data_IF_409500407624
#
_entry.id   IF_409500407624
#
_cell.length_a   1.000
_cell.length_b   1.000
_cell.length_c   1.000
_cell.angle_alpha   90.00
_cell.angle_beta   90.00
_cell.angle_gamma   90.00
#
_symmetry.space_group_name_H-M   'P 1'
#
loop_
_entity.id
_entity.type
_entity.pdbx_description
1 polymer ?
#
# COMPACT_ATOMS: atom_id res chain seq x y z
N UNK A 1 23.34 4.60 -6.49
CA UNK A 1 22.67 4.98 -7.81
C UNK A 1 21.58 4.36 -8.81
N UNK A 2 21.12 3.35 -8.34
CA UNK A 2 20.16 2.42 -9.23
C UNK A 2 18.42 2.98 -8.80
N UNK A 3 18.44 3.79 -7.75
CA UNK A 3 16.69 3.87 -7.00
C UNK A 3 16.22 5.00 -7.14
N UNK A 4 16.44 6.04 -7.28
CA UNK A 4 15.63 7.57 -7.80
C UNK A 4 15.15 7.53 -9.00
N UNK A 5 15.45 6.63 -10.14
CA UNK A 5 14.92 7.04 -11.43
C UNK A 5 13.91 5.66 -11.29
N UNK A 6 13.84 4.44 -10.28
CA UNK A 6 12.95 3.72 -10.31
C UNK A 6 11.67 3.93 -9.55
N UNK A 7 11.84 5.00 -8.35
CA UNK A 7 10.77 5.60 -7.87
C UNK A 7 10.02 6.40 -7.97
N UNK A 8 10.98 7.26 -9.00
CA UNK A 8 10.27 8.67 -9.54
C UNK A 8 9.27 7.74 -10.77
N UNK A 9 9.80 7.26 -11.69
CA UNK A 9 9.18 6.30 -12.47
C UNK A 9 7.40 5.53 -11.67
N UNK A 10 8.01 4.67 -10.49
CA UNK A 10 6.87 4.53 -9.80
C UNK A 10 5.86 5.52 -9.59
N UNK A 11 6.52 6.26 -8.87
CA UNK A 11 5.58 7.52 -8.76
C UNK A 11 4.54 7.91 -9.96
N UNK A 12 5.15 8.33 -11.11
CA UNK A 12 3.71 8.29 -12.16
C UNK A 12 3.62 7.26 -12.82
N UNK A 13 3.93 6.48 -12.53
CA UNK A 13 2.92 5.24 -12.87
C UNK A 13 1.16 5.38 -11.82
N UNK A 14 1.77 5.62 -10.47
CA UNK A 14 0.93 5.85 -9.09
C UNK A 14 -0.47 6.79 -9.91
N UNK A 15 0.39 8.41 -10.47
CA UNK A 15 -0.18 9.11 -10.58
C UNK A 15 -1.40 9.07 -11.87
N UNK A 16 -1.13 8.09 -12.84
CA UNK A 16 -1.30 7.27 -14.26
C UNK A 16 -2.36 6.50 -13.88
N UNK A 17 -2.48 6.13 -13.09
CA UNK A 17 -3.56 4.56 -11.97
C UNK A 17 -4.49 5.28 -11.29
N UNK A 18 -4.25 6.52 -10.62
CA UNK A 18 -5.31 7.56 -9.47
C UNK A 18 -5.94 8.40 -10.42
N UNK A 19 -5.17 9.23 -11.66
CA UNK A 19 -6.21 9.89 -12.31
C UNK A 19 -6.92 8.84 -13.44
N UNK A 20 -6.62 7.49 -13.98
CA UNK A 20 -7.27 7.02 -14.26
C UNK A 20 -8.69 6.74 -13.57
N UNK A 21 -8.66 6.32 -12.35
CA UNK A 21 -9.49 5.52 -11.55
C UNK A 21 -10.45 6.78 -11.28
N UNK A 22 -10.29 8.04 -10.83
CA UNK A 22 -10.92 9.05 -10.91
C UNK A 22 -11.83 9.58 -12.04
N UNK A 23 -11.17 9.23 -13.17
CA UNK A 23 -12.08 9.44 -14.57
C UNK A 23 -12.85 8.13 -14.46
N UNK A 24 -12.51 7.07 -14.58
CA UNK A 24 -13.71 5.99 -14.79
C UNK A 24 -14.68 6.17 -13.23
N UNK A 25 -14.84 6.26 -11.85
CA UNK A 25 -15.80 6.56 -10.84
C UNK A 25 -16.68 8.20 -11.33
N UNK A 26 -15.84 8.93 -12.16
CA UNK A 26 -16.80 10.12 -12.37
C UNK A 26 -17.67 9.83 -13.49
N UNK A 27 -16.95 8.63 -14.59
CA UNK A 27 -18.20 8.19 -15.74
C UNK A 27 -18.82 7.03 -14.84
N UNK A 28 -18.70 6.56 -13.93
CA UNK A 28 -20.25 5.87 -13.21
C UNK A 28 -20.97 6.94 -12.36
N UNK A 29 -20.97 8.16 -12.41
CA UNK A 29 -21.73 9.18 -12.30
C UNK A 29 -21.54 8.91 -10.83
N UNK A 30 -20.31 8.70 -9.74
CA UNK A 30 -19.78 9.11 -8.47
C UNK A 30 -19.78 10.67 -8.68
N UNK A 31 -19.78 11.97 -7.32
CA UNK A 31 -19.72 13.02 -7.26
C UNK A 31 -17.89 12.94 -6.50
N UNK A 32 -17.19 13.93 -7.20
CA UNK A 32 -15.63 13.71 -6.96
C UNK A 32 -15.50 14.13 -5.54
N UNK A 33 -16.53 14.81 -4.95
CA UNK A 33 -16.42 15.62 -3.69
C UNK A 33 -16.48 14.36 -2.76
N UNK A 34 -17.22 13.81 -2.82
CA UNK A 34 -17.65 12.25 -1.93
C UNK A 34 -16.82 11.33 -1.92
N UNK A 35 -15.73 10.94 -3.13
CA UNK A 35 -15.19 9.69 -3.18
C UNK A 35 -13.33 10.14 -3.34
N UNK A 36 -12.81 11.42 -3.87
CA UNK A 36 -11.31 12.34 -3.77
C UNK A 36 -10.91 12.32 -1.90
N UNK A 37 -11.48 12.22 -1.19
CA UNK A 37 -11.14 12.50 0.47
C UNK A 37 -10.47 11.00 0.45
N UNK A 38 -11.36 9.75 0.19
CA UNK A 38 -10.82 8.50 0.82
C UNK A 38 -10.00 8.16 -0.31
N UNK A 39 -9.18 8.69 -1.18
CA UNK A 39 -8.70 8.33 -2.47
C UNK A 39 -6.86 8.23 -1.39
N UNK A 40 -6.01 6.92 -1.74
CA UNK A 40 -4.80 7.71 -1.04
C UNK A 40 -3.85 8.45 -2.33
N UNK A 41 -2.94 8.52 -1.52
CA UNK A 41 -1.52 9.91 -1.81
C UNK A 41 -0.84 8.98 -2.57
N UNK A 42 -0.49 9.43 -3.50
CA UNK A 42 1.09 9.25 -4.56
C UNK A 42 1.71 8.17 -4.31
N UNK A 43 2.31 8.73 -3.11
CA UNK A 43 3.09 7.46 -2.12
C UNK A 43 2.51 6.72 -1.61
N UNK A 44 1.12 6.72 -0.72
CA UNK A 44 0.96 5.77 -0.04
C UNK A 44 0.34 4.57 -1.39
N UNK A 45 -0.31 4.88 -2.91
CA UNK A 45 -0.23 4.18 -4.02
C UNK A 45 0.79 3.73 -4.36
N UNK A 46 2.22 3.59 -4.32
CA UNK A 46 3.36 3.62 -4.64
C UNK A 46 3.39 2.27 -3.81
N UNK A 47 3.29 2.42 -2.57
CA UNK A 47 3.56 1.70 -0.81
C UNK A 47 2.83 0.35 -1.32
N UNK A 48 1.42 0.46 -1.73
CA UNK A 48 0.37 -0.37 -2.09
C UNK A 48 1.10 -1.45 -3.22
N UNK A 49 1.39 -0.89 -3.99
CA UNK A 49 2.31 -1.46 -5.86
C UNK A 49 3.02 -2.17 -4.91
N UNK A 50 4.35 -1.43 -4.58
CA UNK A 50 5.45 -2.46 -3.40
C UNK A 50 5.52 -3.75 -2.81
N UNK A 51 4.00 -2.95 -1.66
CA UNK A 51 3.54 -4.12 -1.45
C UNK A 51 3.08 -5.43 -1.77
N UNK A 52 1.89 -5.49 -3.11
CA UNK A 52 1.91 -6.33 -3.85
C UNK A 52 2.57 -6.99 -4.60
N UNK A 53 3.96 -6.37 -4.84
CA UNK A 53 5.18 -6.92 -5.44
C UNK A 53 5.79 -8.08 -4.44
N UNK A 54 6.19 -7.74 -3.38
CA UNK A 54 6.43 -8.04 -1.98
C UNK A 54 5.53 -9.11 -1.82
N UNK A 55 4.43 -9.02 -1.58
CA UNK A 55 3.76 -10.83 -1.81
C UNK A 55 3.88 -11.65 -2.87
N UNK A 56 4.67 -11.46 -3.97
CA UNK A 56 4.44 -12.38 -5.20
C UNK A 56 6.00 -13.05 -4.16
N UNK A 57 7.05 -12.06 -3.60
CA UNK A 57 7.61 -13.18 -2.76
C UNK A 57 7.43 -14.07 -2.18
N UNK A 58 8.47 -15.48 -1.71
CA UNK A 58 8.10 -16.89 -1.06
C UNK A 58 7.76 -16.19 0.16
N UNK A 59 8.91 -15.82 0.67
CA UNK A 59 8.52 -15.62 2.71
C UNK A 59 7.80 -14.80 2.88
N UNK A 60 6.76 -13.57 1.62
CA UNK A 60 5.50 -12.79 2.07
C UNK A 60 4.62 -13.91 1.96
N UNK A 61 4.27 -15.07 0.86
CA UNK A 61 3.43 -15.47 0.48
C UNK A 61 3.36 -16.40 1.60
N UNK A 62 3.96 -17.39 2.48
CA UNK A 62 4.12 -18.54 3.30
C UNK A 62 3.57 -17.02 4.33
N UNK A 63 3.78 -16.47 4.88
CA UNK A 63 3.82 -15.50 5.80
C UNK A 63 2.53 -14.47 5.88
N UNK A 64 1.88 -14.38 4.91
CA UNK A 64 0.42 -14.13 4.42
C UNK A 64 -0.25 -15.39 5.00
N UNK A 65 0.01 -16.81 3.65
CA UNK A 65 -0.94 -18.01 4.26
C UNK A 65 -0.85 -18.27 6.02
N UNK A 66 -0.26 -17.47 6.57
CA UNK A 66 -0.11 -18.33 8.09
C UNK A 66 -0.78 -16.86 8.57
N UNK A 67 -0.75 -16.29 8.53
CA UNK A 67 -1.18 -14.69 8.96
C UNK A 67 -3.02 -14.81 9.14
N UNK A 68 -3.15 -15.21 7.74
CA UNK A 68 -5.24 -15.46 7.55
C UNK A 68 -5.75 -16.64 7.86
N UNK A 69 -4.79 -17.35 8.33
CA UNK A 69 -5.35 -18.74 8.44
C UNK A 69 -6.10 -18.85 9.32
N UNK A 70 -7.19 -19.68 9.70
CA UNK A 70 -8.63 -19.47 10.62
C UNK A 70 -8.02 -19.47 12.67
N UNK A 71 -7.11 -20.42 12.23
CA UNK A 71 -6.71 -20.50 13.62
C UNK A 71 -5.31 -19.82 13.80
N UNK A 72 -5.12 -18.46 13.37
CA UNK A 72 -3.97 -17.88 13.61
C UNK A 72 -4.47 -17.08 14.68
N UNK A 73 -3.03 -16.66 15.84
CA UNK A 73 -3.70 -16.17 16.77
C UNK A 73 -3.85 -14.78 16.79
N UNK A 74 -4.45 -13.75 17.47
CA UNK A 74 -5.12 -12.78 17.53
C UNK A 74 -3.82 -11.72 17.23
N UNK A 75 -4.18 -10.59 16.61
CA UNK A 75 -2.38 -10.02 16.13
C UNK A 75 -1.46 -10.73 14.94
N UNK A 76 -1.78 -11.78 14.63
CA UNK A 76 -1.19 -12.06 13.32
C UNK A 76 -0.91 -11.49 12.32
N UNK A 77 -2.14 -10.72 11.77
CA UNK A 77 -2.21 -10.29 10.49
C UNK A 77 -1.69 -8.76 11.18
N UNK A 78 -1.82 -7.97 11.63
CA UNK A 78 -1.60 -6.59 12.08
C UNK A 78 0.11 -7.05 12.45
N UNK A 79 0.60 -7.88 12.77
CA UNK A 79 2.17 -8.10 13.00
C UNK A 79 2.68 -8.50 10.94
N UNK A 80 2.08 -9.20 10.61
CA UNK A 80 2.14 -9.53 9.16
C UNK A 80 2.10 -8.04 8.47
N UNK A 81 1.04 -7.58 8.48
CA UNK A 81 0.80 -6.12 8.02
C UNK A 81 2.05 -4.95 8.36
N UNK A 82 2.71 -5.02 9.75
CA UNK A 82 3.58 -4.54 10.13
C UNK A 82 5.04 -4.89 9.41
N UNK A 83 5.47 -5.94 9.49
CA UNK A 83 6.23 -6.54 8.99
C UNK A 83 6.67 -6.02 7.65
N UNK A 84 5.38 -6.48 6.79
CA UNK A 84 5.83 -6.69 5.77
C UNK A 84 5.93 -4.80 4.85
N UNK A 85 5.27 -3.80 5.49
CA UNK A 85 5.29 -2.16 5.38
C UNK A 85 6.56 -2.25 6.11
N UNK A 86 6.96 -2.41 7.41
CA UNK A 86 8.31 -2.35 7.45
C UNK A 86 9.23 -2.20 6.48
N UNK A 87 8.97 -3.62 6.14
CA UNK A 87 10.41 -4.18 4.78
C UNK A 87 10.45 -3.24 3.82
N UNK A 88 9.46 -2.11 3.20
CA UNK A 88 9.65 -1.51 2.19
C UNK A 88 10.22 -0.27 2.86
N UNK A 89 9.58 0.59 4.08
CA UNK A 89 10.27 1.81 4.61
C UNK A 89 11.78 1.03 4.78
N UNK A 90 12.57 0.18 4.86
CA UNK A 90 13.78 -0.12 5.16
C UNK A 90 14.44 -0.39 3.63
N UNK A 91 13.98 -0.49 2.78
CA UNK A 91 14.47 -0.59 1.07
C UNK A 91 14.00 0.83 0.40
N UNK A 92 13.01 1.90 1.22
CA UNK A 92 12.54 3.17 0.35
C UNK A 92 12.63 3.45 1.63
N UNK A 93 13.38 4.61 2.18
CA UNK A 93 13.44 5.07 3.44
C UNK A 93 12.31 6.57 2.76
N UNK A 94 12.61 7.18 1.51
CA UNK A 94 12.26 8.39 1.06
C UNK A 94 10.43 8.05 1.33
N UNK A 95 9.42 6.70 1.69
CA UNK A 95 8.27 6.53 2.00
C UNK A 95 7.29 6.41 3.28
N UNK A 96 8.99 6.18 3.90
CA UNK A 96 8.15 5.71 5.41
C UNK A 96 6.89 6.73 6.03
N UNK A 97 7.20 7.92 5.53
CA UNK A 97 5.82 8.81 5.80
C UNK A 97 4.57 8.08 5.45
N UNK A 98 4.56 7.72 4.37
CA UNK A 98 3.37 6.99 4.13
C UNK A 98 2.92 5.51 4.23
N UNK A 99 4.24 5.25 4.33
CA UNK A 99 4.14 3.53 5.01
C UNK A 99 3.58 3.98 6.35
N UNK A 100 4.19 5.10 7.32
CA UNK A 100 3.76 4.91 8.99
C UNK A 100 2.27 5.17 8.51
N UNK A 101 1.72 6.30 7.90
CA UNK A 101 0.12 6.78 7.52
C UNK A 101 -1.21 5.46 7.18
N UNK A 102 0.20 4.74 6.18
CA UNK A 102 -0.92 3.35 5.96
C UNK A 102 -0.85 2.33 7.70
N UNK A 103 0.15 2.18 8.30
CA UNK A 103 -0.09 1.35 9.38
C UNK A 103 -0.87 2.01 10.48
N UNK A 104 -1.00 3.43 10.27
CA UNK A 104 -1.85 3.96 11.32
C UNK A 104 -3.51 3.45 10.92
N UNK A 105 -3.85 3.08 9.90
CA UNK A 105 -5.01 2.85 9.02
C UNK A 105 -5.55 1.43 9.31
N UNK A 106 -4.35 0.76 9.16
CA UNK A 106 -4.29 -0.56 9.02
C UNK A 106 -4.38 -1.54 10.84
N UNK A 107 -3.99 -0.55 12.17
CA UNK A 107 -3.75 -0.77 13.33
C UNK A 107 -4.84 -0.26 14.04
N UNK A 108 -5.65 0.83 13.52
CA UNK A 108 -6.52 2.07 13.59
C UNK A 108 -7.45 0.83 14.37
N UNK A 109 -7.90 0.09 16.09
CA UNK A 109 -9.16 -0.90 16.40
C UNK A 109 -10.20 0.01 17.27
N UNK A 110 -10.79 1.63 16.55
CA UNK A 110 -11.72 2.42 17.04
C UNK A 110 -12.95 2.15 16.19
#
# INVERSE_FOLDING_TARGET
MRDATTLERLRQDARDELSALIELRCRLGEDPWEFLPDLPSVDEQVVATLREERLHEDRWRVARARAHHPTARPGELERFEYEILRDIALAHPELSNSVWSMLDRVVSPW
#
